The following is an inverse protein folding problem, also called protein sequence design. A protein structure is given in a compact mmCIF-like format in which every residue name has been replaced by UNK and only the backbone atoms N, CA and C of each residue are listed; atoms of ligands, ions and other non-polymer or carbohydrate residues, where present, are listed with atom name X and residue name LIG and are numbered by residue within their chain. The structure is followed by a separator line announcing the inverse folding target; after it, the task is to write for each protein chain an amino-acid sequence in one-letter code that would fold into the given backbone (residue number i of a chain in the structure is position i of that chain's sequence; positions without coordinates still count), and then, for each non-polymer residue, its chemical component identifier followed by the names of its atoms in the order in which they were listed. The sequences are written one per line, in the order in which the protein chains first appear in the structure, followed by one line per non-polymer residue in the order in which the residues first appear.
data_IF_941419302823
#
_entry.id   IF_941419302823
#
_cell.length_a   1.000
_cell.length_b   1.000
_cell.length_c   1.000
_cell.angle_alpha   90.00
_cell.angle_beta   90.00
_cell.angle_gamma   90.00
#
_symmetry.space_group_name_H-M   'P 1'
#
loop_
_entity.id
_entity.type
_entity.pdbx_description
1 polymer ?
#
# COMPACT_ATOMS: atom_id res chain seq x y z
N UNK A 1 25.46 -5.43 -23.26
CA UNK A 1 24.53 -5.42 -24.02
C UNK A 1 23.25 -6.09 -22.25
N UNK A 2 22.70 -5.14 -22.24
CA UNK A 2 21.53 -4.99 -20.76
C UNK A 2 20.98 -6.30 -21.23
N UNK A 3 20.99 -7.33 -19.98
CA UNK A 3 19.93 -8.28 -19.91
C UNK A 3 18.51 -7.86 -19.63
N UNK A 4 17.50 -8.53 -20.11
CA UNK A 4 16.06 -8.18 -19.83
C UNK A 4 15.52 -9.74 -19.61
N UNK A 5 14.31 -9.58 -19.11
CA UNK A 5 13.33 -10.65 -18.85
C UNK A 5 12.10 -10.59 -19.91
N UNK A 6 12.14 -10.84 -21.03
CA UNK A 6 11.23 -11.47 -22.07
C UNK A 6 10.59 -12.16 -21.52
N UNK A 7 9.33 -12.22 -22.03
CA UNK A 7 8.73 -11.40 -22.51
C UNK A 7 8.16 -10.20 -22.18
N UNK A 8 8.64 -10.10 -20.45
CA UNK A 8 8.01 -8.78 -19.86
C UNK A 8 8.59 -7.48 -20.10
N UNK A 9 9.73 -7.59 -20.78
CA UNK A 9 10.21 -6.39 -21.08
C UNK A 9 9.56 -5.67 -22.12
N UNK A 10 9.13 -6.47 -23.44
CA UNK A 10 8.59 -6.53 -24.51
C UNK A 10 6.95 -5.61 -24.38
N UNK A 11 6.58 -6.48 -23.51
CA UNK A 11 5.40 -5.92 -23.03
C UNK A 11 5.02 -4.47 -22.48
N UNK A 12 6.00 -4.41 -21.48
CA UNK A 12 6.66 -2.90 -21.20
C UNK A 12 7.13 -1.80 -21.90
N UNK A 13 8.00 -2.24 -23.21
CA UNK A 13 8.30 -1.58 -23.46
C UNK A 13 7.21 -0.73 -24.69
N UNK A 14 6.39 -1.88 -25.06
CA UNK A 14 5.82 -1.80 -26.28
C UNK A 14 4.43 -2.35 -25.90
N UNK A 15 3.54 -1.52 -24.89
CA UNK A 15 2.27 -1.81 -24.80
C UNK A 15 1.09 -1.83 -25.98
N UNK A 16 0.08 -2.51 -26.05
CA UNK A 16 -1.13 -2.25 -26.93
C UNK A 16 -1.50 -0.78 -27.09
N UNK A 17 -1.78 -0.26 -28.26
CA UNK A 17 -2.34 0.78 -28.44
C UNK A 17 -3.42 1.52 -27.96
N UNK A 18 -3.18 2.74 -27.64
CA UNK A 18 -4.25 3.19 -26.69
C UNK A 18 -4.37 2.70 -25.06
N UNK A 19 -3.57 2.15 -24.92
CA UNK A 19 -2.97 1.66 -23.40
C UNK A 19 -2.15 2.81 -22.66
N UNK A 20 -2.53 3.25 -21.42
CA UNK A 20 -1.41 4.57 -21.24
C UNK A 20 -0.80 3.89 -19.77
N UNK A 21 -2.26 3.23 -18.98
CA UNK A 21 -1.48 2.50 -17.55
C UNK A 21 -1.69 1.14 -17.96
N UNK A 22 -0.27 0.73 -17.16
CA UNK A 22 0.21 -0.11 -17.73
C UNK A 22 0.76 -1.10 -16.29
N UNK A 23 0.08 -1.80 -16.15
CA UNK A 23 -0.27 -2.88 -14.40
C UNK A 23 0.26 -3.99 -14.53
N UNK A 24 1.55 -3.80 -13.95
CA UNK A 24 1.94 -5.45 -14.04
C UNK A 24 2.29 -5.50 -12.24
N UNK A 25 0.50 -6.92 -12.12
CA UNK A 25 0.90 -7.76 -11.01
C UNK A 25 1.96 -8.46 -11.01
N UNK A 26 2.63 -9.32 -9.67
CA UNK A 26 3.32 -10.53 -10.10
C UNK A 26 3.64 -11.05 -8.51
N UNK A 27 4.20 -11.97 -8.83
CA UNK A 27 5.10 -12.36 -7.82
C UNK A 27 5.95 -12.04 -7.32
N UNK A 28 6.91 -12.84 -6.39
CA UNK A 28 8.36 -12.12 -5.93
C UNK A 28 9.01 -12.67 -7.01
N UNK A 29 10.06 -12.08 -7.30
CA UNK A 29 11.31 -12.53 -7.92
C UNK A 29 10.88 -12.54 -9.78
N UNK A 30 9.65 -11.99 -9.73
CA UNK A 30 9.43 -12.10 -11.18
C UNK A 30 10.09 -11.02 -12.10
N UNK A 31 10.52 -9.98 -11.41
CA UNK A 31 11.80 -9.04 -12.29
C UNK A 31 10.76 -8.04 -12.45
N UNK A 32 9.65 -7.54 -12.10
CA UNK A 32 8.77 -6.52 -12.84
C UNK A 32 8.84 -5.42 -12.70
N UNK A 33 9.49 -5.15 -10.97
CA UNK A 33 10.27 -3.45 -10.79
C UNK A 33 11.46 -2.89 -11.92
N UNK A 34 12.25 -4.29 -11.55
CA UNK A 34 13.54 -3.88 -12.52
C UNK A 34 13.13 -3.98 -13.75
N UNK A 35 12.36 -4.82 -14.40
CA UNK A 35 12.42 -4.46 -16.12
C UNK A 35 11.30 -3.28 -15.98
N UNK A 36 10.62 -3.10 -15.86
CA UNK A 36 9.93 -1.47 -15.84
C UNK A 36 10.86 -0.08 -15.79
N UNK A 37 11.73 -0.34 -14.70
CA UNK A 37 13.10 0.52 -14.72
C UNK A 37 14.04 0.11 -15.99
N UNK A 38 14.20 -0.67 -16.14
CA UNK A 38 14.97 -0.80 -17.78
C UNK A 38 14.38 -0.01 -18.89
N UNK A 39 13.28 -0.21 -18.90
CA UNK A 39 12.45 0.08 -20.30
C UNK A 39 12.44 1.88 -19.71
N UNK A 40 11.95 2.42 -18.61
CA UNK A 40 11.87 3.98 -18.11
C UNK A 40 13.29 4.57 -18.69
N UNK A 41 14.32 3.90 -18.43
CA UNK A 41 15.97 4.32 -18.62
C UNK A 41 16.15 4.69 -19.76
N UNK A 42 16.05 3.11 -20.83
CA UNK A 42 16.10 3.57 -22.12
C UNK A 42 15.28 4.81 -22.86
N UNK A 43 13.93 4.72 -22.15
CA UNK A 43 13.22 5.59 -22.83
C UNK A 43 13.58 7.23 -22.83
N UNK A 44 14.07 7.32 -21.69
CA UNK A 44 14.66 8.58 -20.58
C UNK A 44 16.50 9.03 -21.58
N UNK A 45 17.04 8.29 -21.74
CA UNK A 45 18.18 7.52 -22.65
C UNK A 45 18.14 8.61 -23.75
N UNK A 46 17.08 7.91 -24.40
CA UNK A 46 16.79 8.04 -26.08
C UNK A 46 16.05 9.09 -26.95
N UNK A 47 14.57 9.65 -25.53
CA UNK A 47 14.12 10.73 -26.16
C UNK A 47 14.55 11.92 -24.89
N UNK A 48 14.48 13.21 -25.77
CA UNK A 48 15.05 14.54 -24.95
C UNK A 48 13.63 15.09 -23.78
N UNK A 49 14.43 15.84 -22.87
CA UNK A 49 13.52 16.71 -21.87
C UNK A 49 12.12 15.65 -21.43
N UNK A 50 12.36 14.72 -21.05
CA UNK A 50 11.45 13.66 -20.38
C UNK A 50 11.81 13.94 -19.05
N UNK A 51 10.21 13.96 -18.64
CA UNK A 51 10.16 13.78 -16.81
C UNK A 51 9.43 12.30 -16.49
N UNK A 52 10.32 11.12 -15.65
CA UNK A 52 9.50 10.30 -15.17
C UNK A 52 10.35 10.37 -13.60
N UNK A 53 8.78 10.28 -12.77
CA UNK A 53 8.94 10.12 -11.31
C UNK A 53 8.54 9.13 -10.99
N UNK A 54 9.43 8.27 -10.36
CA UNK A 54 9.32 6.98 -9.39
C UNK A 54 8.69 7.49 -8.18
N UNK A 55 7.54 6.93 -7.63
CA UNK A 55 6.96 6.78 -6.33
C UNK A 55 7.07 5.95 -6.06
N UNK A 56 7.49 5.43 -4.55
CA UNK A 56 7.35 4.69 -2.98
C UNK A 56 6.38 4.90 -2.27
N UNK A 57 5.57 4.28 -1.52
CA UNK A 57 5.56 5.06 -0.05
C UNK A 57 6.20 5.27 1.05
N UNK A 58 7.50 4.93 0.98
CA UNK A 58 8.11 5.99 1.51
C UNK A 58 9.58 5.71 0.87
N UNK A 59 10.89 7.40 1.48
CA UNK A 59 11.80 7.15 1.14
C UNK A 59 12.88 6.28 1.38
N UNK A 60 12.97 5.33 2.19
CA UNK A 60 13.39 4.32 2.82
C UNK A 60 13.36 2.94 2.11
N UNK A 61 12.03 2.65 1.56
CA UNK A 61 11.74 1.44 0.82
C UNK A 61 12.38 2.31 0.02
N UNK A 62 11.97 2.95 -0.94
CA UNK A 62 12.87 3.22 -2.31
C UNK A 62 13.93 3.43 -2.59
N UNK A 63 15.17 3.51 -1.36
CA UNK A 63 16.54 3.54 -1.25
C UNK A 63 16.74 1.72 -1.30
N UNK A 64 16.24 1.16 -0.51
CA UNK A 64 16.38 -0.39 -0.16
C UNK A 64 15.93 -1.03 -1.83
N UNK A 65 14.85 -0.57 -2.57
CA UNK A 65 14.24 -1.25 -3.55
C UNK A 65 14.86 -0.45 -5.25
N UNK A 66 13.44 0.52 -5.94
CA UNK A 66 13.63 0.78 -7.07
C UNK A 66 14.84 1.58 -7.45
N UNK A 67 15.56 2.49 -6.22
CA UNK A 67 16.52 3.21 -6.78
C UNK A 67 17.82 2.14 -6.67
N UNK A 68 18.14 1.16 -5.59
CA UNK A 68 19.22 0.77 -6.00
C UNK A 68 19.36 -0.07 -7.14
N UNK A 69 18.00 -0.58 -7.70
CA UNK A 69 18.04 -1.02 -8.81
C UNK A 69 18.05 -0.43 -9.80
N UNK A 70 17.29 0.71 -9.99
CA UNK A 70 17.92 1.70 -10.76
C UNK A 70 19.78 1.65 -11.00
N UNK A 71 20.03 2.16 -9.46
CA UNK A 71 21.59 2.36 -10.12
C UNK A 71 22.28 0.75 -10.74
N UNK A 72 22.13 -0.54 -10.54
CA UNK A 72 22.40 -1.66 -10.79
C UNK A 72 22.47 -1.52 -12.48
N UNK A 73 20.87 -1.03 -12.50
CA UNK A 73 20.51 -1.12 -14.36
C UNK A 73 21.75 -0.33 -14.96
N UNK A 74 22.13 0.63 -14.46
CA UNK A 74 22.99 1.89 -14.93
C UNK A 74 24.41 1.33 -15.19
N UNK A 75 24.85 0.55 -13.45
CA UNK A 75 25.66 -0.04 -13.35
C UNK A 75 26.77 -1.18 -14.88
N UNK A 76 25.24 -1.81 -15.35
CA UNK A 76 25.47 -3.24 -15.85
C UNK A 76 25.14 -2.49 -17.52
N UNK A 77 25.30 -1.24 -17.72
CA UNK A 77 24.29 -0.59 -18.93
C UNK A 77 25.36 0.30 -19.79
N UNK A 78 27.08 0.11 -20.22
CA UNK A 78 27.83 0.79 -21.05
C UNK A 78 26.74 1.94 -21.53
N UNK A 79 25.80 1.75 -22.50
CA UNK A 79 25.08 2.35 -22.90
C UNK A 79 24.45 3.54 -22.10
N UNK A 80 23.44 3.48 -20.91
CA UNK A 80 23.36 4.30 -20.42
C UNK A 80 24.16 4.85 -19.46
N UNK A 81 25.06 4.46 -19.16
CA UNK A 81 26.76 5.38 -18.42
C UNK A 81 26.99 6.73 -19.40
N UNK A 82 26.85 6.39 -20.76
CA UNK A 82 27.57 7.17 -21.39
C UNK A 82 26.64 8.28 -22.31
N UNK A 83 24.75 8.01 -21.16
CA UNK A 83 23.83 8.87 -21.53
C UNK A 83 24.04 9.83 -20.83
N UNK A 84 24.09 9.54 -19.34
CA UNK A 84 23.63 10.13 -17.77
C UNK A 84 24.75 11.34 -17.47
N UNK A 85 24.25 12.51 -17.21
CA UNK A 85 25.14 13.46 -16.89
C UNK A 85 26.29 13.65 -15.67
N UNK A 86 27.29 14.05 -15.85
CA UNK A 86 28.47 13.53 -14.79
C UNK A 86 28.75 12.32 -14.13
N UNK A 87 28.19 11.57 -14.78
CA UNK A 87 28.08 9.49 -14.59
C UNK A 87 29.67 9.69 -13.80
N UNK A 88 30.46 10.26 -13.95
CA UNK A 88 32.09 9.91 -13.69
C UNK A 88 32.20 10.12 -12.14
N UNK A 89 31.46 11.01 -11.79
CA UNK A 89 31.51 11.90 -10.53
C UNK A 89 30.48 11.92 -9.92
N UNK A 90 29.14 11.23 -10.24
CA UNK A 90 28.02 10.78 -9.35
C UNK A 90 27.64 9.16 -9.39
N UNK A 91 28.47 9.18 -10.40
CA UNK A 91 27.87 7.51 -10.68
C UNK A 91 26.17 7.26 -11.25
N UNK A 92 26.15 8.83 -11.92
CA UNK A 92 24.83 9.11 -12.56
C UNK A 92 23.50 8.99 -11.73
N UNK A 93 23.75 9.21 -10.26
CA UNK A 93 22.90 9.38 -9.26
C UNK A 93 22.87 10.38 -8.09
N UNK A 94 22.15 11.71 -8.26
CA UNK A 94 22.31 12.58 -7.44
C UNK A 94 21.64 12.36 -6.22
N UNK A 95 21.64 12.23 -4.89
CA UNK A 95 21.82 11.69 -3.80
C UNK A 95 20.81 12.39 -3.24
N UNK A 96 21.39 13.98 -3.44
CA UNK A 96 20.43 14.80 -2.29
C UNK A 96 19.31 14.94 -2.80
N UNK A 97 18.84 15.50 -4.42
CA UNK A 97 17.95 15.41 -4.83
C UNK A 97 16.84 14.34 -5.50
N UNK A 98 17.66 13.19 -5.02
CA UNK A 98 17.26 11.83 -5.64
C UNK A 98 16.83 11.74 -6.96
N UNK A 99 17.73 11.70 -8.03
CA UNK A 99 17.41 12.00 -9.29
C UNK A 99 18.44 11.18 -9.82
N UNK A 100 18.26 10.40 -11.34
CA UNK A 100 19.19 10.31 -12.42
C UNK A 100 18.84 11.78 -13.76
N UNK A 101 19.74 12.23 -13.96
CA UNK A 101 20.13 13.33 -15.03
C UNK A 101 20.30 12.96 -16.41
N UNK A 102 19.80 13.33 -17.34
CA UNK A 102 20.78 12.41 -19.20
C UNK A 102 21.03 13.85 -19.53
N UNK A 103 21.88 13.21 -20.32
CA UNK A 103 22.74 14.66 -21.10
C UNK A 103 21.45 15.35 -21.97
N UNK A 104 20.48 14.80 -22.59
CA UNK A 104 19.40 15.22 -23.47
C UNK A 104 18.77 16.04 -22.76
N UNK A 105 18.16 16.06 -21.27
CA UNK A 105 18.02 17.23 -20.33
C UNK A 105 16.45 16.08 -20.03
N UNK A 106 15.97 14.80 -20.05
CA UNK A 106 15.92 13.90 -19.54
C UNK A 106 16.08 14.04 -17.91
N UNK A 107 15.04 13.36 -16.87
CA UNK A 107 15.30 13.12 -15.43
C UNK A 107 14.00 12.22 -15.10
N UNK A 108 14.65 11.14 -14.35
CA UNK A 108 14.18 10.35 -13.67
C UNK A 108 14.34 10.49 -11.56
N UNK A 109 13.02 11.06 -11.41
CA UNK A 109 13.08 11.10 -9.65
C UNK A 109 12.43 10.37 -9.19
N UNK A 110 12.86 10.84 -8.16
CA UNK A 110 12.52 9.26 -6.91
C UNK A 110 11.59 9.83 -5.70
N UNK A 111 10.03 9.80 -5.25
CA UNK A 111 9.95 10.60 -4.43
C UNK A 111 8.34 10.09 -3.87
N UNK A 112 8.60 10.38 -2.69
CA UNK A 112 7.40 9.71 -1.79
C UNK A 112 6.30 11.06 -1.40
N UNK A 113 5.19 10.41 -1.08
CA UNK A 113 4.39 11.35 -0.67
C UNK A 113 3.34 10.81 0.22
N UNK A 114 3.23 12.16 1.45
CA UNK A 114 2.59 11.64 2.91
C UNK A 114 0.92 12.01 2.50
N UNK A 115 0.56 13.02 1.70
CA UNK A 115 -0.44 13.54 1.36
C UNK A 115 -1.17 13.64 0.14
N UNK A 116 -2.39 13.73 -0.78
CA UNK A 116 -2.41 13.79 -1.86
C UNK A 116 -2.36 15.56 -1.96
N UNK A 117 -2.41 16.03 -1.35
CA UNK A 117 -1.94 17.95 -1.54
C UNK A 117 -0.22 17.82 -2.11
N UNK A 118 0.49 16.92 -1.54
CA UNK A 118 1.88 17.32 -1.85
C UNK A 118 2.37 16.11 -3.01
N UNK A 119 1.52 16.05 -3.27
CA UNK A 119 1.12 14.99 -4.93
C UNK A 119 0.62 15.81 -5.92
N UNK A 120 0.25 16.96 -5.71
CA UNK A 120 -0.71 18.28 -6.58
C UNK A 120 0.59 18.79 -7.38
N UNK A 121 1.85 18.62 -6.96
CA UNK A 121 2.74 19.21 -7.96
C UNK A 121 3.37 18.51 -8.90
N UNK A 122 3.91 19.52 -9.92
CA UNK A 122 4.87 18.98 -10.89
C UNK A 122 3.63 18.25 -12.03
N UNK A 123 4.31 18.34 -13.53
CA UNK A 123 3.45 17.31 -14.60
C UNK A 123 5.20 16.83 -14.77
N UNK A 124 4.71 15.63 -15.16
CA UNK A 124 5.52 14.75 -15.62
C UNK A 124 5.05 13.64 -17.18
N UNK A 125 6.04 13.52 -18.02
CA UNK A 125 6.00 12.57 -19.05
C UNK A 125 5.37 10.70 -18.50
N UNK A 126 6.40 10.38 -17.68
CA UNK A 126 6.51 9.04 -17.31
C UNK A 126 5.52 9.10 -16.11
N UNK A 127 5.12 8.34 -15.41
CA UNK A 127 4.63 7.66 -14.09
C UNK A 127 5.09 6.30 -13.53
N UNK A 128 5.56 6.07 -12.46
CA UNK A 128 6.23 4.40 -12.20
C UNK A 128 5.58 4.61 -10.73
N UNK A 129 4.19 4.24 -10.14
CA UNK A 129 3.94 3.77 -8.90
C UNK A 129 4.63 2.17 -8.08
N UNK A 130 5.71 2.84 -8.12
CA UNK A 130 6.25 1.24 -7.13
C UNK A 130 5.63 0.51 -5.81
N UNK A 131 5.44 -0.58 -5.85
CA UNK A 131 4.24 -1.03 -4.71
C UNK A 131 3.13 -0.52 -4.58
N UNK A 132 2.24 -0.59 -5.74
CA UNK A 132 0.99 0.27 -5.39
C UNK A 132 0.07 0.18 -4.25
N UNK A 133 0.14 -1.26 -3.90
CA UNK A 133 -0.48 -1.72 -2.71
C UNK A 133 -0.29 -0.85 -1.42
N UNK A 134 0.97 -0.08 -1.51
CA UNK A 134 1.01 1.00 -0.37
C UNK A 134 0.98 2.07 -0.41
N UNK A 135 0.19 2.55 -1.84
CA UNK A 135 0.16 4.23 -1.69
C UNK A 135 -1.57 4.10 -2.27
N UNK A 136 -2.03 5.32 -0.80
CA UNK A 136 -3.30 5.54 -1.27
C UNK A 136 -4.21 6.26 -2.69
N UNK A 137 -5.00 5.94 -2.79
CA UNK A 137 -5.59 6.02 -4.34
C UNK A 137 -5.65 7.49 -4.45
N UNK A 138 -6.13 8.27 -3.48
CA UNK A 138 -5.82 9.80 -3.47
C UNK A 138 -4.66 10.09 -3.96
N UNK A 139 -3.98 10.05 -3.78
CA UNK A 139 -2.28 10.22 -3.60
C UNK A 139 -1.93 10.15 -5.39
N UNK A 140 -2.60 8.60 -5.74
CA UNK A 140 -1.89 8.35 -7.42
C UNK A 140 -3.17 8.88 -8.23
N UNK A 141 -4.10 9.37 -7.94
CA UNK A 141 -4.99 9.91 -8.61
C UNK A 141 -4.59 11.72 -8.53
N UNK A 142 -3.85 12.26 -7.93
CA UNK A 142 -3.35 13.76 -8.08
C UNK A 142 -2.40 13.66 -8.97
N UNK A 143 -1.39 12.37 -9.26
CA UNK A 143 -0.09 12.23 -10.07
C UNK A 143 -0.85 11.63 -11.33
N UNK A 144 -1.44 10.78 -11.68
CA UNK A 144 -1.89 10.46 -12.65
C UNK A 144 -2.70 11.46 -13.36
N UNK A 145 -3.32 12.36 -13.28
CA UNK A 145 -3.83 13.33 -14.22
C UNK A 145 -3.02 14.37 -14.47
N UNK A 146 -1.61 14.71 -13.94
CA UNK A 146 -0.65 14.76 -14.28
C UNK A 146 0.33 14.39 -14.93
N UNK A 147 -0.03 12.80 -15.37
CA UNK A 147 1.08 12.28 -16.14
C UNK A 147 0.45 12.43 -17.48
N UNK A 148 1.55 12.76 -18.72
CA UNK A 148 1.14 12.83 -19.98
C UNK A 148 1.17 11.75 -20.58
N UNK A 149 1.94 10.95 -20.99
CA UNK A 149 2.14 10.05 -21.93
C UNK A 149 2.04 8.42 -21.17
N UNK A 150 2.36 8.31 -20.21
CA UNK A 150 1.97 6.40 -19.77
C UNK A 150 2.09 6.68 -18.34
N UNK A 151 1.63 5.86 -17.19
CA UNK A 151 1.91 5.57 -16.18
C UNK A 151 1.95 3.60 -16.05
N UNK A 152 3.09 3.51 -15.21
CA UNK A 152 3.41 1.74 -15.34
C UNK A 152 2.86 2.02 -13.43
N UNK A 153 2.38 0.95 -13.17
CA UNK A 153 1.95 0.52 -11.98
C UNK A 153 2.74 -1.05 -11.81
N UNK A 154 3.44 -1.74 -10.42
CA UNK A 154 3.95 -2.35 -10.00
C UNK A 154 3.32 -2.93 -8.67
N UNK A 155 2.64 -4.48 -7.97
CA UNK A 155 2.44 -4.38 -6.86
C UNK A 155 2.73 -6.26 -7.15
N UNK A 156 2.96 -6.78 -5.53
CA UNK A 156 2.31 -8.32 -5.53
C UNK A 156 0.86 -8.48 -5.51
N UNK A 157 0.02 -9.23 -5.50
CA UNK A 157 -1.50 -9.54 -5.73
C UNK A 157 -1.73 -10.00 -3.99
N UNK A 158 -0.93 -9.53 -2.86
CA UNK A 158 -1.82 -10.34 -1.80
C UNK A 158 -2.69 -9.81 -1.50
N UNK A 159 -3.50 -9.00 -1.60
CA UNK A 159 -5.00 -8.63 -1.38
C UNK A 159 -5.66 -8.08 -2.75
N UNK A 160 -6.92 -7.88 -2.63
CA UNK A 160 -7.75 -6.96 -3.32
C UNK A 160 -7.74 -5.60 -2.95
N UNK A 161 -7.50 -4.55 -3.61
CA UNK A 161 -7.19 -2.95 -3.11
C UNK A 161 -7.63 -2.02 -4.83
N UNK A 162 -7.36 -0.69 -4.17
CA UNK A 162 -8.11 0.20 -5.58
C UNK A 162 -7.89 -0.22 -7.09
N UNK A 163 -6.18 -0.41 -7.24
CA UNK A 163 -5.96 -0.92 -8.32
C UNK A 163 -7.23 -2.04 -9.29
N UNK A 164 -7.84 -2.91 -8.53
CA UNK A 164 -8.57 -3.92 -8.66
C UNK A 164 -10.00 -3.26 -8.97
N UNK A 165 -10.07 -2.62 -8.24
CA UNK A 165 -11.41 -1.92 -7.84
C UNK A 165 -11.44 -0.58 -9.03
N UNK A 166 -10.96 0.13 -9.07
CA UNK A 166 -11.13 1.24 -9.79
C UNK A 166 -9.85 1.57 -11.60
N UNK A 167 -9.08 0.64 -11.77
CA UNK A 167 -8.67 0.82 -12.83
C UNK A 167 -8.55 -0.39 -13.99
N UNK A 168 -8.69 -1.49 -13.00
CA UNK A 168 -9.04 -3.15 -14.19
C UNK A 168 -10.19 -2.50 -14.96
N UNK A 169 -10.40 -3.23 -16.30
CA UNK A 169 -11.16 -2.92 -17.07
C UNK A 169 -11.88 -1.62 -17.79
N UNK A 170 -10.73 -1.06 -17.51
CA UNK A 170 -10.83 0.71 -18.36
C UNK A 170 -10.20 0.01 -19.49
N UNK A 171 -10.54 0.61 -20.69
CA UNK A 171 -10.36 0.45 -22.08
C UNK A 171 -8.68 1.03 -22.21
N UNK A 172 -7.87 2.23 -21.29
CA UNK A 172 -6.89 2.29 -21.21
C UNK A 172 -6.17 2.03 -20.40
N UNK A 173 -6.43 0.96 -19.58
CA UNK A 173 -5.65 -0.26 -18.60
C UNK A 173 -4.79 -1.82 -19.84
N UNK A 174 -3.65 -2.17 -19.23
CA UNK A 174 -3.22 -3.29 -19.95
C UNK A 174 -2.41 -3.73 -18.43
N UNK A 175 -3.50 -4.97 -18.17
CA UNK A 175 -2.74 -5.72 -17.24
C UNK A 175 -1.34 -6.81 -17.67
N UNK A 176 -0.46 -6.98 -16.96
CA UNK A 176 0.59 -8.02 -16.74
C UNK A 176 0.92 -8.82 -16.00
N UNK A 177 0.50 -10.00 -15.75
CA UNK A 177 0.90 -10.94 -14.73
C UNK A 177 1.77 -12.00 -15.72
N UNK A 178 2.90 -11.38 -14.05
CA UNK A 178 4.20 -12.31 -14.57
C UNK A 178 4.78 -13.23 -12.86
N UNK A 179 5.49 -14.23 -12.77
CA UNK A 179 6.08 -14.95 -11.73
C UNK A 179 7.44 -15.18 -11.95
N UNK A 180 7.45 -15.66 -10.96
CA UNK A 180 9.28 -15.84 -10.87
C UNK A 180 10.11 -16.46 -11.91
N UNK A 181 9.02 -17.69 -12.57
CA UNK A 181 9.53 -18.48 -13.95
C UNK A 181 9.73 -17.80 -15.24
N UNK A 182 9.19 -15.91 -15.24
CA UNK A 182 10.00 -14.88 -16.62
C UNK A 182 11.09 -14.83 -16.25
N UNK A 183 11.58 -14.73 -14.72
CA UNK A 183 12.73 -14.46 -14.24
C UNK A 183 13.97 -15.54 -14.84
N UNK A 184 14.69 -15.45 -15.87
CA UNK A 184 15.72 -16.38 -15.62
C UNK A 184 17.11 -15.87 -15.18
N UNK A 185 16.95 -14.79 -14.26
CA UNK A 185 18.17 -14.95 -13.61
C UNK A 185 17.76 -14.95 -12.45
N UNK A 186 17.21 -15.26 -12.17
CA UNK A 186 16.44 -15.85 -10.36
C UNK A 186 17.42 -16.97 -10.40
N UNK A 187 18.11 -16.94 -9.22
CA UNK A 187 18.18 -18.15 -8.78
C UNK A 187 17.67 -19.69 -8.85
N UNK A 188 17.87 -20.59 -8.70
CA UNK A 188 17.51 -21.57 -9.07
C UNK A 188 17.14 -22.64 -7.55
N UNK A 189 17.39 -21.76 -6.66
CA UNK A 189 17.45 -22.37 -5.10
C UNK A 189 16.35 -21.84 -4.67
N UNK A 190 16.16 -20.19 -5.19
CA UNK A 190 15.12 -19.03 -5.05
C UNK A 190 13.85 -19.52 -5.68
N UNK A 191 13.84 -20.07 -6.86
CA UNK A 191 12.34 -20.98 -7.81
C UNK A 191 12.00 -21.83 -7.19
N UNK A 192 13.37 -22.75 -6.46
CA UNK A 192 12.34 -23.94 -5.67
C UNK A 192 11.76 -23.53 -3.87
N UNK A 193 12.70 -22.87 -3.58
CA UNK A 193 11.72 -22.25 -2.37
C UNK A 193 10.43 -21.38 -2.79
N UNK A 194 10.20 -20.73 -3.99
CA UNK A 194 8.93 -19.95 -4.05
C UNK A 194 8.36 -21.61 -4.62
N UNK A 195 8.08 -22.28 -5.18
CA UNK A 195 7.29 -23.22 -5.41
C UNK A 195 6.83 -24.34 -4.42
N UNK A 196 8.36 -24.20 -3.34
CA UNK A 196 7.70 -25.15 -2.14
C UNK A 196 6.92 -24.55 -1.17
N UNK A 197 6.49 -23.05 -1.74
CA UNK A 197 5.35 -22.40 -0.63
C UNK A 197 3.63 -23.66 -0.81
N UNK A 198 3.69 -24.82 -2.29
CA UNK A 198 2.60 -24.77 -2.32
C UNK A 198 2.71 -26.09 -1.37
N UNK A 199 3.67 -26.87 -0.59
CA UNK A 199 3.54 -27.65 0.76
C UNK A 199 3.16 -27.14 1.95
N UNK A 200 2.91 -25.88 1.78
CA UNK A 200 2.94 -25.43 3.49
C UNK A 200 1.94 -23.93 3.24
N UNK A 201 1.51 -23.25 2.41
CA UNK A 201 0.51 -22.11 2.10
C UNK A 201 0.30 -22.43 0.79
N UNK A 202 -1.47 -22.71 -0.10
CA UNK A 202 -1.75 -22.88 -1.08
C UNK A 202 -1.83 -21.47 -1.78
N UNK A 203 -2.06 -20.46 -0.50
CA UNK A 203 -2.87 -18.99 -1.31
C UNK A 203 -1.52 -18.07 -1.22
N UNK A 204 -0.54 -18.65 -0.67
CA UNK A 204 0.92 -17.71 -0.39
C UNK A 204 1.48 -18.48 -1.92
N UNK A 205 0.91 -19.36 -2.15
CA UNK A 205 1.78 -20.03 -3.58
C UNK A 205 1.73 -19.36 -4.65
N UNK A 206 -0.18 -19.01 -4.67
CA UNK A 206 -0.78 -18.71 -5.70
C UNK A 206 -0.45 -16.70 -5.51
N UNK A 207 0.20 -16.44 -4.57
CA UNK A 207 0.47 -15.15 -4.65
C UNK A 207 1.92 -14.80 -5.59
N UNK A 208 2.78 -15.67 -4.81
CA UNK A 208 4.07 -15.25 -4.70
C UNK A 208 5.17 -15.99 -6.30
N UNK A 209 3.98 -17.47 -6.04
CA UNK A 209 4.50 -18.32 -7.20
C UNK A 209 4.05 -18.32 -8.12
N UNK A 210 2.76 -17.74 -8.91
CA UNK A 210 2.17 -17.61 -9.63
C UNK A 210 1.35 -15.63 -10.01
N UNK A 211 1.43 -14.85 -9.43
CA UNK A 211 0.93 -13.75 -9.11
C UNK A 211 -0.34 -13.53 -9.16
N UNK A 212 -1.26 -14.64 -8.70
CA UNK A 212 -2.51 -14.67 -8.67
C UNK A 212 -2.95 -13.30 -7.53
N UNK A 213 -4.19 -13.44 -7.66
CA UNK A 213 -4.80 -12.12 -6.55
C UNK A 213 -5.11 -13.19 -5.29
N UNK A 214 -4.61 -13.79 -4.20
CA UNK A 214 -4.83 -14.60 -3.21
C UNK A 214 -5.91 -14.16 -2.63
N UNK A 215 -6.28 -15.09 -1.97
CA UNK A 215 -7.47 -14.48 -0.75
C UNK A 215 -6.53 -14.87 0.31
N UNK A 216 -5.90 -13.59 1.10
CA UNK A 216 -4.68 -13.74 2.46
C UNK A 216 -5.44 -14.35 3.61
N UNK A 217 -4.89 -15.83 3.36
CA UNK A 217 -5.76 -16.82 4.36
C UNK A 217 -4.91 -16.23 6.19
N UNK A 218 -5.73 -16.85 7.06
CA UNK A 218 -4.91 -16.42 8.10
C UNK A 218 -5.53 -14.26 8.52
N UNK A 219 -6.66 -14.33 8.10
CA UNK A 219 -7.11 -13.01 8.17
C UNK A 219 -8.19 -13.09 9.57
N UNK A 220 -8.11 -12.21 10.51
CA UNK A 220 -8.60 -12.46 11.58
C UNK A 220 -10.52 -11.86 11.29
N UNK A 221 -10.82 -11.04 10.53
CA UNK A 221 -11.74 -11.15 10.12
C UNK A 221 -12.17 -11.43 8.54
N UNK A 222 -12.19 -12.14 7.82
CA UNK A 222 -12.30 -12.46 6.71
C UNK A 222 -13.07 -12.17 5.84
N UNK A 223 -14.78 -12.12 6.54
CA UNK A 223 -16.21 -12.20 6.58
C UNK A 223 -16.43 -11.19 7.28
N UNK A 224 -16.61 -10.04 6.32
CA UNK A 224 -17.34 -8.82 6.66
C UNK A 224 -18.39 -7.88 5.48
N UNK A 225 -19.15 -7.59 5.85
CA UNK A 225 -19.72 -6.06 4.89
C UNK A 225 -19.78 -5.28 5.06
N UNK A 226 -19.68 -4.35 3.85
CA UNK A 226 -19.78 -3.34 4.16
C UNK A 226 -21.61 -2.44 4.30
N UNK A 227 -21.78 -1.64 5.02
CA UNK A 227 -23.18 -0.56 5.01
C UNK A 227 -22.99 0.68 4.37
N UNK A 228 -23.73 1.39 4.16
CA UNK A 228 -24.00 2.82 4.17
C UNK A 228 -24.13 3.37 5.65
N UNK A 229 -25.03 3.00 6.78
CA UNK A 229 -25.27 3.63 7.89
C UNK A 229 -25.54 2.76 8.80
N UNK A 230 -25.32 2.92 10.32
CA UNK A 230 -25.39 2.24 11.16
C UNK A 230 -26.79 1.59 11.85
N UNK A 231 -27.36 0.57 11.58
CA UNK A 231 -28.97 0.45 12.21
C UNK A 231 -29.11 1.28 13.75
N UNK A 232 -30.42 1.82 13.55
CA UNK A 232 -30.65 2.22 14.34
C UNK A 232 -31.11 1.53 15.81
N UNK A 233 -29.93 1.06 16.95
CA UNK A 233 -29.85 0.45 17.82
C UNK A 233 -29.70 1.55 18.84
N UNK A 234 -30.44 1.26 20.31
CA UNK A 234 -30.59 2.13 21.09
C UNK A 234 -29.28 2.30 21.99
N UNK A 235 -28.34 1.64 22.07
CA UNK A 235 -27.35 1.27 23.23
C UNK A 235 -26.03 0.93 22.85
N UNK A 236 -25.36 2.60 21.89
CA UNK A 236 -23.67 1.76 20.86
C UNK A 236 -23.15 1.49 22.38
N UNK A 237 -22.01 0.78 22.36
CA UNK A 237 -20.48 1.09 22.88
C UNK A 237 -19.32 1.46 21.81
N UNK A 238 -18.69 2.08 22.41
CA UNK A 238 -17.64 2.59 22.05
C UNK A 238 -15.86 1.61 22.51
N UNK A 239 -15.57 1.70 21.23
CA UNK A 239 -13.95 1.15 21.48
C UNK A 239 -13.21 2.24 21.22
N UNK A 240 -12.13 2.46 22.46
CA UNK A 240 -10.76 3.51 22.27
C UNK A 240 -9.53 3.31 22.51
N UNK A 241 -8.71 3.00 21.15
CA UNK A 241 -7.10 2.54 21.55
C UNK A 241 -6.27 4.28 20.88
N UNK A 242 -5.60 4.23 22.25
CA UNK A 242 -4.75 5.44 22.05
C UNK A 242 -3.47 5.07 21.71
N UNK A 243 -3.25 6.12 20.71
CA UNK A 243 -2.22 6.24 20.01
C UNK A 243 -2.06 7.87 19.70
N UNK A 244 -0.20 7.65 19.62
CA UNK A 244 0.71 9.00 19.05
C UNK A 244 1.01 9.03 17.69
N UNK A 245 2.57 8.43 18.38
CA UNK A 245 3.08 7.78 16.61
C UNK A 245 1.94 6.60 15.37
N UNK A 246 1.04 6.13 16.32
CA UNK A 246 0.08 5.35 15.77
C UNK A 246 -1.26 6.41 15.77
N UNK A 247 -2.05 5.67 15.04
CA UNK A 247 -3.84 6.05 15.05
C UNK A 247 -4.82 5.90 16.36
N UNK A 248 -4.73 6.74 16.84
CA UNK A 248 -5.82 6.78 17.98
C UNK A 248 -7.12 6.27 17.04
N UNK A 249 -7.56 5.54 17.95
CA UNK A 249 -9.24 5.06 16.85
C UNK A 249 -9.97 5.15 17.79
N UNK A 250 -11.23 5.85 18.01
CA UNK A 250 -12.69 5.60 18.51
C UNK A 250 -13.88 5.07 17.86
N UNK A 251 -13.67 3.79 17.62
CA UNK A 251 -15.28 3.31 17.10
C UNK A 251 -16.35 2.82 17.94
N UNK A 252 -17.41 3.61 17.45
CA UNK A 252 -18.66 3.02 17.78
C UNK A 252 -19.39 1.84 17.38
N UNK A 253 -19.91 0.86 18.17
CA UNK A 253 -20.07 -1.01 18.28
C UNK A 253 -21.75 -0.94 18.25
N UNK A 254 -22.08 -1.04 17.25
CA UNK A 254 -23.86 -1.79 17.68
C UNK A 254 -23.87 -3.23 17.69
N UNK A 255 -24.83 -3.84 18.64
CA UNK A 255 -24.58 -5.19 18.50
C UNK A 255 -26.75 -5.52 18.38
N UNK A 256 -26.81 -6.45 17.77
CA UNK A 256 -27.69 -7.06 17.75
C UNK A 256 -28.02 -8.57 17.98
N UNK A 257 -28.59 -9.44 17.86
CA UNK A 257 -28.72 -10.64 18.36
C UNK A 257 -27.38 -11.41 18.05
N UNK A 258 -27.04 -11.38 16.76
CA UNK A 258 -26.10 -12.48 15.70
C UNK A 258 -25.28 -11.11 14.98
N UNK A 259 -25.54 -9.99 14.84
CA UNK A 259 -24.45 -8.76 14.14
C UNK A 259 -23.94 -7.84 14.99
N UNK A 260 -22.71 -7.67 14.55
CA UNK A 260 -21.55 -6.56 15.10
C UNK A 260 -21.77 -5.08 13.83
N UNK A 261 -22.16 -4.36 14.40
CA UNK A 261 -22.07 -3.03 13.30
C UNK A 261 -20.98 -2.12 14.05
N UNK A 262 -19.91 -1.64 13.08
CA UNK A 262 -18.84 -1.10 13.10
C UNK A 262 -18.65 0.35 12.42
N UNK A 263 -18.18 1.72 13.47
CA UNK A 263 -18.64 2.91 12.89
C UNK A 263 -17.60 3.26 12.96
N UNK A 264 -16.35 4.00 12.34
CA UNK A 264 -15.37 4.96 12.57
C UNK A 264 -15.17 6.68 13.17
N UNK A 265 -15.62 6.55 14.32
CA UNK A 265 -15.32 8.14 14.59
C UNK A 265 -13.80 8.88 14.47
N UNK A 266 -13.25 8.29 15.28
CA UNK A 266 -11.85 9.52 14.77
C UNK A 266 -10.96 7.93 14.88
N UNK A 267 -10.17 8.32 13.85
CA UNK A 267 -9.10 7.51 13.43
C UNK A 267 -7.80 8.54 12.73
N UNK A 268 -7.31 8.86 13.95
CA UNK A 268 -5.53 10.01 13.68
C UNK A 268 -4.59 9.92 14.51
N UNK A 269 -3.29 10.35 13.44
CA UNK A 269 -2.39 10.20 14.56
C UNK A 269 -1.85 11.76 15.46
N UNK A 270 -0.64 11.56 16.18
CA UNK A 270 -0.36 12.96 16.91
C UNK A 270 -2.08 13.90 17.52
N UNK A 271 -2.90 12.61 18.12
CA UNK A 271 -3.88 13.65 18.89
C UNK A 271 -3.16 13.26 20.59
N UNK A 272 -2.83 14.79 21.40
CA UNK A 272 -2.80 14.82 22.42
C UNK A 272 -3.91 14.41 23.30
N UNK A 273 -4.21 14.53 24.47
CA UNK A 273 -5.22 14.40 25.38
C UNK A 273 -6.06 15.69 25.08
N UNK A 274 -5.62 16.87 24.96
CA UNK A 274 -5.93 18.02 25.13
C UNK A 274 -6.51 18.54 23.52
N UNK A 275 -6.09 17.63 22.64
CA UNK A 275 -6.92 17.75 21.22
C UNK A 275 -8.39 15.93 21.26
N UNK A 276 -8.14 14.92 21.78
CA UNK A 276 -9.21 13.99 21.49
C UNK A 276 -10.18 14.16 22.53
N UNK A 277 -9.95 15.23 23.85
CA UNK A 277 -10.77 15.38 24.45
C UNK A 277 -12.26 16.28 23.91
N UNK A 278 -12.37 17.60 23.71
CA UNK A 278 -12.55 18.27 22.65
C UNK A 278 -13.57 17.38 21.03
N UNK A 279 -12.41 16.80 20.69
CA UNK A 279 -13.58 16.15 19.60
C UNK A 279 -14.11 14.40 19.72
N UNK A 280 -14.50 14.24 21.22
CA UNK A 280 -15.05 13.49 21.79
C UNK A 280 -16.27 13.94 22.24
N UNK A 281 -15.90 15.34 23.34
CA UNK A 281 -17.21 16.16 23.32
C UNK A 281 -18.20 16.30 22.03
N UNK A 282 -17.92 17.00 20.89
CA UNK A 282 -18.39 17.36 19.71
C UNK A 282 -19.23 16.18 19.18
N UNK A 283 -18.66 14.82 19.89
CA UNK A 283 -19.89 13.47 19.20
C UNK A 283 -20.67 13.25 19.94
N UNK A 284 -20.98 13.83 20.66
CA UNK A 284 -22.07 14.12 21.96
C UNK A 284 -22.23 12.51 22.31
N UNK A 285 -21.60 11.85 22.79
CA UNK A 285 -21.55 10.16 22.85
C UNK A 285 -22.19 10.07 24.59
N UNK A 286 -22.87 11.27 25.12
CA UNK A 286 -23.57 11.03 26.42
C UNK A 286 -23.14 10.51 27.25
N UNK A 287 -23.30 9.55 28.26
CA UNK A 287 -23.07 8.30 29.21
C UNK A 287 -22.90 7.32 28.98
N UNK A 288 -22.78 6.87 27.55
CA UNK A 288 -22.59 5.75 26.96
C UNK A 288 -21.53 4.99 27.28
N UNK A 289 -21.19 3.75 27.28
CA UNK A 289 -19.93 3.00 27.91
C UNK A 289 -18.72 2.91 26.47
N UNK A 290 -17.66 3.31 27.14
CA UNK A 290 -16.43 3.48 26.42
C UNK A 290 -15.46 2.62 27.17
N UNK A 291 -14.83 1.68 25.71
CA UNK A 291 -14.00 0.67 26.59
C UNK A 291 -12.72 1.15 26.32
N UNK A 292 -11.55 1.68 26.83
CA UNK A 292 -10.04 2.18 26.52
C UNK A 292 -9.14 0.99 26.64
N UNK A 293 -7.98 0.92 25.84
CA UNK A 293 -6.87 -0.23 26.21
C UNK A 293 -6.37 0.45 27.63
N UNK A 294 -6.24 -0.84 28.64
CA UNK A 294 -5.66 -1.02 29.61
C UNK A 294 -4.19 -0.60 29.78
N UNK A 295 -3.59 -0.77 28.65
CA UNK A 295 -2.22 -0.25 28.89
C UNK A 295 -1.79 1.60 29.44
N UNK A 296 -3.00 2.21 28.89
CA UNK A 296 -3.11 3.92 29.26
C UNK A 296 -3.94 4.69 30.81
N UNK A 297 -4.00 3.92 31.80
CA UNK A 297 -4.57 4.12 32.64
C UNK A 297 -4.64 5.99 32.99
N UNK A 298 -3.30 6.72 32.79
CA UNK A 298 -3.81 8.11 33.39
C UNK A 298 -4.54 8.60 32.17
N UNK A 299 -4.50 8.15 30.71
CA UNK A 299 -5.55 8.93 29.89
C UNK A 299 -6.97 8.56 30.31
N UNK A 300 -6.78 7.17 30.76
CA UNK A 300 -8.58 7.03 30.88
C UNK A 300 -8.70 7.35 32.22
N UNK A 301 -8.18 8.53 32.99
CA UNK A 301 -8.33 8.86 34.16
C UNK A 301 -8.82 10.60 33.33
N UNK A 302 -7.83 10.74 32.66
CA UNK A 302 -8.35 12.28 32.37
C UNK A 302 -9.99 12.15 31.37
N UNK A 303 -9.88 11.20 31.09
CA UNK A 303 -11.25 11.09 30.31
C UNK A 303 -12.35 11.10 31.07
N UNK A 304 -12.10 10.34 32.26
CA UNK A 304 -13.29 10.17 33.43
C UNK A 304 -13.13 11.43 34.15
N UNK A 305 -12.15 12.28 34.48
CA UNK A 305 -12.40 13.69 34.55
C UNK A 305 -13.26 14.66 33.29
N UNK A 306 -12.98 14.22 32.61
CA UNK A 306 -13.92 15.22 31.33
C UNK A 306 -15.01 15.14 31.43
N UNK A 307 -15.50 13.48 32.33
CA UNK A 307 -16.78 13.43 32.06
C UNK A 307 -17.73 12.53 32.09
N UNK A 308 -16.89 11.46 30.74
CA UNK A 308 -17.09 10.40 29.82
C UNK A 308 -16.87 9.22 30.67
N UNK A 309 -17.64 8.11 30.38
CA UNK A 309 -17.67 6.83 30.89
C UNK A 309 -16.83 5.60 30.74
N UNK A 310 -15.83 6.20 30.69
CA UNK A 310 -14.63 5.00 29.95
C UNK A 310 -14.25 3.80 31.04
N UNK A 311 -13.99 3.03 30.83
CA UNK A 311 -13.81 1.69 31.05
C UNK A 311 -12.82 1.14 31.15
N UNK A 312 -11.45 0.30 31.26
CA UNK A 312 -10.99 -0.50 30.84
C UNK A 312 -10.87 -1.66 30.00
N UNK A 313 -10.93 -1.49 28.72
CA UNK A 313 -11.23 -2.76 27.94
C UNK A 313 -10.62 -4.69 28.70
N UNK A 314 -11.16 -5.47 28.29
CA UNK A 314 -10.63 -6.81 28.57
C UNK A 314 -9.09 -7.14 27.58
N UNK A 315 -8.13 -7.38 28.65
CA UNK A 315 -7.36 -7.89 28.41
C UNK A 315 -7.03 -9.22 27.70
N UNK A 316 -8.13 -9.85 27.07
CA UNK A 316 -8.56 -11.09 26.91
C UNK A 316 -8.87 -10.73 25.35
N UNK A 317 -7.86 -11.07 24.31
CA UNK A 317 -7.87 -10.82 22.94
C UNK A 317 -8.70 -11.88 22.25
N UNK A 318 -8.42 -12.83 22.68
CA UNK A 318 -9.11 -14.22 21.92
C UNK A 318 -10.60 -14.08 22.09
N UNK A 319 -10.94 -14.08 23.35
CA UNK A 319 -12.63 -14.16 23.55
C UNK A 319 -12.91 -12.80 22.81
N UNK A 320 -12.72 -11.76 22.40
CA UNK A 320 -12.84 -10.68 21.72
C UNK A 320 -13.07 -10.96 20.59
N UNK A 321 -11.96 -12.16 19.37
CA UNK A 321 -11.74 -12.19 18.70
C UNK A 321 -12.92 -13.53 18.56
N UNK A 322 -13.48 -14.13 18.97
CA UNK A 322 -14.00 -15.37 18.64
C UNK A 322 -15.54 -14.20 18.74
N UNK A 323 -16.01 -13.56 19.51
CA UNK A 323 -17.09 -13.29 20.21
C UNK A 323 -17.26 -12.49 18.47
N UNK A 324 -16.28 -11.59 17.81
CA UNK A 324 -16.25 -10.76 16.68
C UNK A 324 -16.60 -12.24 15.39
N UNK A 325 -16.01 -13.32 15.57
CA UNK A 325 -16.67 -14.00 15.11
C UNK A 325 -17.50 -15.09 14.48
N UNK A 326 -18.38 -14.88 15.58
CA UNK A 326 -19.44 -15.64 16.09
C UNK A 326 -20.51 -15.26 15.19
N UNK A 327 -20.18 -13.81 15.11
CA UNK A 327 -21.24 -12.78 14.76
C UNK A 327 -20.87 -12.37 12.87
N UNK A 328 -21.94 -11.98 12.57
CA UNK A 328 -21.67 -11.35 11.34
C UNK A 328 -21.32 -9.89 11.51
N UNK A 329 -19.86 -9.53 10.64
CA UNK A 329 -19.32 -7.94 11.26
C UNK A 329 -20.34 -7.38 9.95
N UNK A 330 -20.74 -5.64 10.20
CA UNK A 330 -20.93 -5.19 9.16
C UNK A 330 -20.17 -3.73 9.36
N UNK A 331 -19.37 -3.10 8.57
CA UNK A 331 -18.37 -2.13 8.77
C UNK A 331 -19.23 -0.73 8.16
N UNK A 332 -19.48 0.60 8.27
CA UNK A 332 -19.77 1.52 7.63
C UNK A 332 -18.96 1.58 6.66
N UNK A 333 -19.08 2.41 5.45
CA UNK A 333 -18.77 2.83 4.41
C UNK A 333 -17.78 4.20 4.60
N UNK A 334 -18.02 4.70 5.16
CA UNK A 334 -17.29 6.18 5.62
C UNK A 334 -15.83 5.64 6.92
N UNK A 335 -15.96 4.49 7.27
CA UNK A 335 -15.03 3.91 8.02
C UNK A 335 -13.48 3.24 7.56
N UNK A 336 -12.92 4.44 6.70
CA UNK A 336 -11.94 4.35 6.06
C UNK A 336 -10.64 3.33 6.37
N UNK A 337 -10.24 3.77 7.94
CA UNK A 337 -9.63 3.34 8.69
C UNK A 337 -9.74 2.02 8.74
N UNK A 338 -10.50 1.99 9.61
CA UNK A 338 -11.35 -0.07 10.04
C UNK A 338 -11.31 -0.53 8.36
N UNK A 339 -11.67 -0.44 7.20
CA UNK A 339 -11.53 -0.78 6.13
C UNK A 339 -10.29 -0.84 6.07
N UNK A 340 -9.29 -0.25 5.77
CA UNK A 340 -7.99 -0.60 5.64
C UNK A 340 -7.05 -1.58 6.24
N UNK A 341 -7.59 -1.67 7.50
CA UNK A 341 -6.89 -2.57 8.75
C UNK A 341 -7.64 -4.16 8.92
N UNK A 342 -9.02 -3.92 8.78
CA UNK A 342 -9.56 -5.13 8.70
C UNK A 342 -9.05 -6.03 7.53
N UNK A 343 -8.62 -5.47 6.50
CA UNK A 343 -8.42 -6.12 4.91
C UNK A 343 -6.69 -6.80 5.03
N UNK A 344 -6.14 -6.37 5.92
CA UNK A 344 -4.94 -7.04 6.48
C UNK A 344 -4.41 -7.29 7.79
N UNK A 345 -5.63 -7.36 8.82
CA UNK A 345 -5.37 -7.97 10.15
C UNK A 345 -5.40 -9.40 10.19
N UNK A 346 -3.73 -9.83 10.44
CA UNK A 346 -3.72 -11.67 10.37
C UNK A 346 -3.35 -11.90 12.13
N UNK A 347 -4.02 -13.43 12.01
CA UNK A 347 -3.05 -13.63 13.45
C UNK A 347 -1.50 -13.91 12.73
N UNK A 348 -1.13 -13.77 14.60
CA UNK A 348 0.88 -13.93 14.27
C UNK A 348 0.44 -15.12 14.18
N UNK A 349 1.18 -15.95 13.13
CA UNK A 349 1.53 -17.27 13.07
C UNK A 349 2.91 -17.71 14.08
N UNK A 350 3.11 -18.17 15.27
CA UNK A 350 3.72 -18.97 15.58
C UNK A 350 5.47 -19.16 15.19
N UNK A 351 5.48 -19.06 13.61
CA UNK A 351 6.53 -18.92 13.11
C UNK A 351 7.03 -18.15 13.36
N UNK A 352 7.71 -16.89 13.83
CA UNK A 352 8.26 -15.76 13.85
C UNK A 352 9.84 -16.09 13.24
N UNK A 353 9.94 -16.07 12.13
CA UNK A 353 11.60 -15.52 11.21
C UNK A 353 11.33 -14.26 10.27
#
# INVERSE_FOLDING_TARGET
MMQVCEPLFSANMNPEKGKKIIVNQGGTGSAKTFTILQVLHLILADRPGMVCTVVGQDVPNLKKGAIRDSNKIIASSPYLQSRLLNYKQTKGYNKTERIHEYKNGSIMEFNSYDNEQDAKSGKRDFLFINEANGIPFEIYFQLSIRTKIREYLDYNPSARFWVHDKLLGRPNVQMIISDHRHNRFLPESMHKEIEDLINTDEELWKVYARGMTGKITGLVYPNFKIIDQLPFLSKPKYGLDFGYNHKTALIEIEHDTNRLFWNELIYQSELTMGDLIPMMKDLNLGKSLIYADHAAPDKIEDLQRAGFNVHKADKDITNGLDFVKRNGLYVTKSSKGILKEIRSYKYKTKDGL
#
